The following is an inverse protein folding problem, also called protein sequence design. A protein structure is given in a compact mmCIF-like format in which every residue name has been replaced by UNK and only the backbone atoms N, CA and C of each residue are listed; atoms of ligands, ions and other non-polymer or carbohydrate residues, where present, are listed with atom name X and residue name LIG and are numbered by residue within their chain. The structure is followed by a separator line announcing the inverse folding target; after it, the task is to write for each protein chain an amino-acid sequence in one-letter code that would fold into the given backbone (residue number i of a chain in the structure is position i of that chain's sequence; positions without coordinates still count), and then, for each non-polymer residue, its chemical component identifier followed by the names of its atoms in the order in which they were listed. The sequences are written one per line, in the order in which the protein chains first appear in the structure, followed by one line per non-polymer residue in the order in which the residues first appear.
data_IF_967444833463
#
_entry.id   IF_967444833463
#
_cell.length_a   1.000
_cell.length_b   1.000
_cell.length_c   1.000
_cell.angle_alpha   90.00
_cell.angle_beta   90.00
_cell.angle_gamma   90.00
#
_symmetry.space_group_name_H-M   'P 1'
#
loop_
_entity.id
_entity.type
_entity.pdbx_description
1 polymer ?
#
# COMPACT_ATOMS: atom_id res chain seq x y z
N UNK A 1 19.97 -17.72 2.94
CA UNK A 1 18.80 -16.85 3.42
C UNK A 1 19.02 -15.51 3.10
N UNK A 2 18.09 -15.00 2.91
CA UNK A 2 18.81 -13.26 3.70
C UNK A 2 17.93 -12.87 4.57
N UNK A 3 18.85 -12.84 5.53
CA UNK A 3 18.59 -12.13 7.17
C UNK A 3 17.10 -11.48 7.42
N UNK A 4 16.41 -11.24 7.97
CA UNK A 4 14.76 -11.27 8.60
C UNK A 4 15.59 -9.69 9.61
N UNK A 5 15.36 -8.79 8.91
CA UNK A 5 15.33 -7.70 9.66
C UNK A 5 14.47 -7.14 11.16
N UNK A 6 15.11 -6.43 11.79
CA UNK A 6 14.27 -6.08 12.28
C UNK A 6 12.79 -4.78 12.40
N UNK A 7 12.09 -4.31 13.00
CA UNK A 7 11.45 -3.47 12.49
C UNK A 7 11.93 -2.12 12.29
N UNK A 8 12.68 -1.60 13.66
CA UNK A 8 12.99 -0.51 13.25
C UNK A 8 14.40 -0.48 12.08
N UNK A 9 15.13 -1.67 12.13
CA UNK A 9 16.26 -1.34 11.05
C UNK A 9 15.54 -1.62 9.43
N UNK A 10 14.68 -2.09 9.21
CA UNK A 10 14.06 -2.22 8.11
C UNK A 10 12.80 -1.00 7.51
N UNK A 11 12.82 0.30 8.82
CA UNK A 11 11.96 1.21 8.45
C UNK A 11 13.23 2.15 8.03
N UNK A 12 14.24 2.27 9.08
CA UNK A 12 15.23 2.90 8.86
C UNK A 12 15.99 3.03 7.53
N UNK A 13 16.35 1.36 7.05
CA UNK A 13 16.55 1.63 5.34
C UNK A 13 15.54 1.97 4.16
N UNK A 14 14.05 1.86 4.84
CA UNK A 14 13.20 2.56 3.57
C UNK A 14 13.37 4.11 3.75
N UNK A 15 13.62 4.68 4.65
CA UNK A 15 13.61 6.03 4.93
C UNK A 15 14.58 6.76 4.41
N UNK A 16 16.04 6.02 4.11
CA UNK A 16 17.09 5.84 3.99
C UNK A 16 17.35 6.03 2.47
N UNK A 17 16.60 5.07 1.76
CA UNK A 17 16.69 4.66 0.65
C UNK A 17 15.34 5.89 -0.33
N UNK A 18 14.54 6.07 0.38
CA UNK A 18 13.40 7.49 0.28
C UNK A 18 14.18 8.92 -0.08
N UNK A 19 14.80 8.79 1.34
CA UNK A 19 16.11 10.44 1.59
C UNK A 19 17.24 10.45 -0.12
N UNK A 20 17.51 8.84 -0.37
CA UNK A 20 18.43 9.72 -1.39
C UNK A 20 17.85 9.62 -3.31
N UNK A 21 16.44 8.79 -2.95
CA UNK A 21 16.25 8.25 -4.29
C UNK A 21 14.94 9.98 -4.40
N UNK A 22 14.50 10.16 -3.80
CA UNK A 22 13.34 11.16 -3.41
C UNK A 22 11.80 10.63 -3.66
N UNK A 23 12.10 10.04 -4.71
CA UNK A 23 10.46 8.99 -5.02
C UNK A 23 11.44 7.40 -5.40
N UNK A 24 10.48 6.76 -5.56
CA UNK A 24 10.68 5.02 -6.09
C UNK A 24 9.31 4.69 -6.53
N UNK A 25 9.31 4.68 -7.66
CA UNK A 25 8.16 4.59 -8.63
C UNK A 25 8.22 2.66 -8.82
N UNK A 26 7.54 1.77 -8.06
CA UNK A 26 7.36 0.36 -8.57
C UNK A 26 7.50 -0.35 -6.85
N UNK A 27 6.97 -1.27 -6.51
CA UNK A 27 7.25 -2.40 -5.55
C UNK A 27 8.53 -3.07 -5.99
N UNK A 28 8.42 -3.36 -6.95
CA UNK A 28 9.70 -4.44 -7.19
C UNK A 28 10.92 -3.64 -7.04
N UNK A 29 10.95 -2.59 -7.40
CA UNK A 29 11.72 -1.67 -7.73
C UNK A 29 12.38 -1.54 -6.40
N UNK A 30 11.38 -0.87 -5.07
CA UNK A 30 11.81 -0.76 -3.77
C UNK A 30 12.44 -1.64 -3.51
N UNK A 31 11.29 -3.25 -3.29
CA UNK A 31 11.91 -4.50 -2.59
C UNK A 31 13.49 -4.87 -3.29
N UNK A 32 13.94 -4.23 -4.89
CA UNK A 32 15.25 -4.36 -5.19
C UNK A 32 16.62 -3.76 -4.69
N UNK A 33 16.09 -2.81 -4.19
CA UNK A 33 16.46 -1.25 -3.63
C UNK A 33 17.21 -2.10 -1.95
N UNK A 34 16.03 -2.51 -1.49
CA UNK A 34 16.21 -2.75 0.16
C UNK A 34 16.58 -4.15 0.10
N UNK A 35 16.63 -5.15 -1.04
CA UNK A 35 17.67 -6.06 -1.09
C UNK A 35 19.39 -5.56 -1.33
N UNK A 36 19.35 -4.75 -2.12
CA UNK A 36 20.92 -4.46 -1.92
C UNK A 36 21.61 -3.54 -0.65
N UNK A 37 20.43 -3.36 -0.27
CA UNK A 37 20.87 -2.93 1.41
C UNK A 37 20.76 -4.33 2.29
N UNK A 38 20.70 -5.25 1.75
CA UNK A 38 21.19 -6.61 2.47
C UNK A 38 19.74 -7.40 3.04
N UNK A 39 18.41 -6.16 3.20
CA UNK A 39 17.13 -6.51 3.25
C UNK A 39 16.40 -7.59 2.69
N UNK A 40 16.01 -8.60 2.71
CA UNK A 40 14.69 -9.34 2.21
C UNK A 40 13.42 -9.06 2.86
N UNK A 41 12.13 -8.57 1.49
CA UNK A 41 11.04 -7.85 2.41
C UNK A 41 10.28 -8.68 1.06
N UNK A 42 8.83 -9.50 1.92
CA UNK A 42 8.07 -9.55 0.72
C UNK A 42 7.64 -8.76 0.23
N UNK A 43 6.49 -8.14 -0.84
CA UNK A 43 5.63 -7.29 -1.39
C UNK A 43 4.71 -6.77 -0.20
N UNK A 44 3.72 -7.65 0.38
CA UNK A 44 2.53 -7.59 1.38
C UNK A 44 3.34 -6.97 2.14
N UNK A 45 4.76 -7.17 2.77
CA UNK A 45 5.05 -6.61 4.50
C UNK A 45 5.72 -5.47 3.99
N UNK A 46 6.19 -5.15 2.64
CA UNK A 46 6.72 -3.51 2.43
C UNK A 46 5.30 -2.52 2.73
N UNK A 47 4.80 -2.75 1.83
CA UNK A 47 3.10 -2.64 1.81
C UNK A 47 2.84 -1.99 3.59
N UNK A 48 2.07 -3.21 4.03
CA UNK A 48 1.75 -2.67 5.50
C UNK A 48 2.95 -2.07 5.98
N UNK A 49 4.27 -1.53 6.21
CA UNK A 49 5.28 -1.26 6.86
C UNK A 49 5.42 0.15 6.43
N UNK A 50 5.13 0.16 5.29
CA UNK A 50 5.25 1.44 4.77
C UNK A 50 3.78 2.58 5.16
N UNK A 51 2.62 1.81 4.97
CA UNK A 51 1.81 2.42 5.32
C UNK A 51 1.72 2.60 7.14
N UNK A 52 2.32 2.49 7.60
CA UNK A 52 2.37 2.40 9.53
C UNK A 52 3.67 3.95 9.56
N UNK A 53 3.87 4.42 8.19
CA UNK A 53 5.40 5.14 8.55
C UNK A 53 4.51 6.35 7.87
N UNK A 54 4.01 7.56 8.94
CA UNK A 54 3.42 8.56 8.75
C UNK A 54 4.67 9.66 8.16
N UNK A 55 5.24 9.50 7.81
CA UNK A 55 5.86 10.84 6.93
C UNK A 55 6.13 9.85 5.46
N UNK A 56 5.64 8.84 5.07
CA UNK A 56 5.85 8.52 3.77
C UNK A 56 4.90 8.56 3.29
N UNK A 57 4.27 9.27 1.81
CA UNK A 57 3.42 9.06 1.04
C UNK A 57 3.35 8.40 -0.17
N UNK A 58 1.98 7.43 -0.01
CA UNK A 58 2.04 6.33 -1.09
C UNK A 58 1.09 7.20 -2.35
N UNK A 59 1.29 6.94 -3.46
CA UNK A 59 0.20 6.98 -5.06
C UNK A 59 0.32 5.84 -5.27
N UNK A 60 -0.87 5.65 -5.81
CA UNK A 60 -1.19 4.36 -6.45
C UNK A 60 -2.06 4.49 -8.00
N UNK A 61 -1.80 4.40 -8.75
CA UNK A 61 -2.40 3.93 -9.97
C UNK A 61 -3.26 2.84 -10.51
N UNK A 62 -4.36 2.90 -10.67
CA UNK A 62 -5.26 1.67 -10.55
C UNK A 62 -5.48 1.60 -11.68
N UNK A 63 -6.12 0.11 -12.47
CA UNK A 63 -6.43 -0.25 -13.76
C UNK A 63 -8.23 0.74 -13.43
N UNK A 64 -8.18 0.58 -14.75
CA UNK A 64 -10.01 0.28 -15.08
C UNK A 64 -10.62 -0.84 -14.59
N UNK A 65 -10.29 -1.93 -14.93
CA UNK A 65 -10.58 -3.10 -14.19
C UNK A 65 -11.03 -3.45 -13.09
N UNK A 66 -12.16 -3.78 -12.31
CA UNK A 66 -12.48 -4.13 -11.06
C UNK A 66 -11.91 -5.72 -10.87
N UNK A 67 -11.91 -5.42 -9.35
CA UNK A 67 -11.42 -7.16 -9.21
C UNK A 67 -12.43 -7.91 -7.90
N UNK A 68 -12.15 -8.94 -8.20
CA UNK A 68 -12.71 -9.90 -6.84
C UNK A 68 -12.38 -9.10 -5.47
N UNK A 69 -13.28 -8.74 -4.45
CA UNK A 69 -12.55 -8.74 -3.01
C UNK A 69 -13.15 -9.72 -2.19
N UNK A 70 -11.88 -10.50 -1.52
CA UNK A 70 -12.13 -11.43 -0.27
C UNK A 70 -11.57 -11.02 0.87
N UNK A 71 -12.49 -9.63 1.30
CA UNK A 71 -12.62 -9.58 2.52
C UNK A 71 -11.20 -8.81 3.19
N UNK A 72 -10.06 -8.81 2.36
CA UNK A 72 -9.13 -8.16 2.74
C UNK A 72 -8.36 -7.22 1.53
N UNK A 73 -8.16 -6.10 2.46
CA UNK A 73 -7.46 -5.22 0.93
C UNK A 73 -6.49 -5.89 0.16
N UNK A 74 -6.01 -5.65 -1.13
CA UNK A 74 -5.11 -6.01 -1.63
C UNK A 74 -4.15 -4.93 -2.28
N UNK A 75 -3.93 -3.89 -1.19
CA UNK A 75 -2.30 -3.13 -1.26
C UNK A 75 -1.80 -3.49 0.07
N UNK A 76 -2.71 -3.01 1.49
CA UNK A 76 -1.67 -3.21 2.60
C UNK A 76 -2.74 -4.82 3.41
N UNK A 77 -3.92 -5.50 2.94
CA UNK A 77 -4.13 -6.91 3.42
C UNK A 77 -4.62 -6.54 4.39
N UNK A 78 -5.18 -5.33 5.26
CA UNK A 78 -5.53 -5.44 6.47
C UNK A 78 -7.13 -5.57 6.17
N UNK A 79 -8.28 -6.13 7.40
CA UNK A 79 -9.60 -6.18 7.09
C UNK A 79 -10.04 -5.23 6.21
N UNK A 80 -11.01 -5.33 5.66
CA UNK A 80 -12.12 -4.48 4.41
C UNK A 80 -13.43 -4.26 5.68
N UNK A 81 -14.07 -3.04 5.43
CA UNK A 81 -15.48 -2.96 6.07
C UNK A 81 -16.44 -2.41 4.64
N UNK A 82 -17.36 -3.24 5.23
CA UNK A 82 -18.33 -3.36 3.81
C UNK A 82 -18.82 -1.58 3.53
N UNK A 83 -18.89 -0.95 2.38
CA UNK A 83 -19.33 0.23 1.96
C UNK A 83 -20.80 -0.34 1.65
N UNK A 84 -22.04 0.00 2.51
CA UNK A 84 -23.59 -0.07 2.35
C UNK A 84 -24.27 0.91 1.54
N UNK A 85 -24.98 0.89 0.32
CA UNK A 85 -25.89 1.87 0.17
C UNK A 85 -27.40 1.67 0.25
N UNK A 86 -28.24 2.42 0.00
CA UNK A 86 -30.20 2.09 -0.05
C UNK A 86 -29.88 1.85 -1.30
N UNK A 87 -30.67 0.87 -1.42
CA UNK A 87 -31.24 0.92 -3.00
C UNK A 87 -32.96 1.64 -2.28
N UNK A 88 -33.50 1.54 -4.48
CA UNK A 88 -34.74 2.38 -4.67
C UNK A 88 -35.74 1.64 -3.51
N UNK A 89 -35.67 0.82 -3.03
CA UNK A 89 -36.56 -0.01 -1.96
C UNK A 89 -36.27 0.50 -0.49
N UNK A 90 -35.12 1.51 -0.07
CA UNK A 90 -34.99 1.29 0.97
C UNK A 90 -34.12 0.58 1.72
N UNK A 91 -34.09 -0.57 1.37
CA UNK A 91 -33.15 -2.03 1.37
C UNK A 91 -31.15 -1.51 1.45
N UNK A 92 -30.48 -1.61 2.41
CA UNK A 92 -29.34 -1.54 2.50
C UNK A 92 -28.72 -3.02 1.98
N UNK A 93 -27.93 -2.10 0.63
CA UNK A 93 -27.03 -3.40 -0.21
C UNK A 93 -25.54 -2.93 0.36
N UNK A 94 -24.44 -3.94 -0.31
CA UNK A 94 -23.18 -3.60 -0.40
C UNK A 94 -22.83 -3.35 -1.29
N UNK A 95 -22.34 -2.69 -1.71
CA UNK A 95 -21.95 -2.00 -2.78
C UNK A 95 -20.11 -1.31 -3.38
N UNK A 96 -19.51 -2.38 -2.37
CA UNK A 96 -18.40 -2.16 -2.31
C UNK A 96 -17.70 -2.59 -0.86
N UNK A 97 -16.19 -1.77 -0.79
CA UNK A 97 -15.59 -2.51 0.54
C UNK A 97 -14.42 -1.06 0.41
N UNK A 98 -14.15 -0.62 1.88
CA UNK A 98 -13.14 0.03 2.03
C UNK A 98 -11.92 -0.17 3.30
N UNK A 99 -11.01 0.01 2.78
CA UNK A 99 -9.76 -0.21 3.83
C UNK A 99 -9.58 1.32 4.54
N UNK A 100 -9.42 1.12 5.94
CA UNK A 100 -9.49 1.87 7.04
C UNK A 100 -7.86 2.04 7.30
N UNK A 101 -6.91 1.46 6.86
CA UNK A 101 -5.71 1.72 7.09
C UNK A 101 -4.60 2.54 5.35
N UNK A 102 -5.50 2.51 4.47
CA UNK A 102 -4.65 2.16 3.14
C UNK A 102 -5.43 3.25 2.61
N UNK A 103 -7.14 3.37 2.63
CA UNK A 103 -8.21 4.34 1.79
C UNK A 103 -8.24 3.46 0.61
N UNK A 104 -7.99 2.56 0.56
CA UNK A 104 -8.45 1.47 -0.84
C UNK A 104 -9.65 2.04 -0.90
N UNK A 105 -10.68 1.63 -1.61
CA UNK A 105 -12.02 1.87 -1.80
C UNK A 105 -12.73 1.18 -3.40
N UNK A 106 -13.09 -0.20 -3.15
CA UNK A 106 -13.50 -1.26 -4.35
C UNK A 106 -14.49 -0.55 -4.83
N UNK A 107 -15.39 0.09 -4.94
CA UNK A 107 -16.56 0.55 -5.39
C UNK A 107 -16.15 2.30 -6.36
N UNK A 108 -14.73 2.85 -5.69
CA UNK A 108 -14.09 3.74 -6.67
C UNK A 108 -12.97 3.09 -7.62
N UNK A 109 -12.10 2.25 -6.53
CA UNK A 109 -10.79 1.92 -7.20
C UNK A 109 -10.35 0.56 -8.34
N UNK A 110 -9.90 0.16 -9.07
CA UNK A 110 -9.99 -0.86 -9.70
C UNK A 110 -8.87 -1.62 -9.20
N UNK A 111 -8.16 -2.53 -9.75
CA UNK A 111 -6.91 -3.60 -9.62
C UNK A 111 -5.94 -2.58 -9.52
N UNK A 112 -4.86 -2.44 -8.17
CA UNK A 112 -4.01 -1.26 -8.24
C UNK A 112 -2.70 -2.60 -9.28
N UNK A 113 -1.82 -1.13 -9.93
CA UNK A 113 -1.12 -1.53 -10.93
C UNK A 113 0.37 -0.77 -10.37
N UNK A 114 0.37 0.61 -9.83
CA UNK A 114 1.86 0.88 -9.95
C UNK A 114 1.62 1.92 -8.75
N UNK A 115 3.04 1.41 -7.72
CA UNK A 115 2.94 2.46 -6.71
C UNK A 115 4.04 3.13 -6.55
N UNK A 116 3.89 4.10 -6.15
CA UNK A 116 4.88 5.17 -5.94
C UNK A 116 5.05 5.53 -4.42
N UNK A 117 6.07 5.71 -3.79
CA UNK A 117 6.48 5.84 -2.69
C UNK A 117 7.72 7.65 -2.65
N UNK A 118 7.14 8.50 -1.61
CA UNK A 118 7.82 9.86 -1.46
C UNK A 118 7.91 9.70 -0.55
N UNK A 119 8.35 10.70 0.31
CA UNK A 119 8.54 11.08 1.67
C UNK A 119 7.83 12.81 1.10
N UNK A 120 6.79 13.02 2.36
CA UNK A 120 5.40 14.12 2.25
C UNK A 120 6.38 15.23 2.11
N UNK A 121 7.86 15.75 2.81
CA UNK A 121 8.00 17.14 2.95
C UNK A 121 9.88 16.38 2.62
N UNK A 122 9.99 15.97 1.00
CA UNK A 122 11.32 15.94 0.15
C UNK A 122 11.95 16.95 -0.19
N UNK A 123 10.90 17.95 -0.77
CA UNK A 123 11.40 19.27 -1.35
C UNK A 123 11.35 20.70 -0.46
N UNK A 124 11.39 20.17 0.88
CA UNK A 124 11.64 21.92 2.05
C UNK A 124 12.72 21.71 2.59
#
# INVERSE_FOLDING_TARGET
MAKRSGQSELIFNILKILRRKGEVSGEMEFISSLKNEGIGISPKRLRRTIYEIPEIEISIKYSRKKMNISGQCPICGSKLTPVRNMTLEGKRKVVGYRCNLCGFNSSRDGKPLIYMFRLKNHDL
#
